data_IF_221070767423
#
_entry.id   IF_221070767423
#
_cell.length_a   1.000
_cell.length_b   1.000
_cell.length_c   1.000
_cell.angle_alpha   90.00
_cell.angle_beta   90.00
_cell.angle_gamma   90.00
#
_symmetry.space_group_name_H-M   'P 1'
#
loop_
_entity.id
_entity.type
_entity.pdbx_description
1 polymer ?
#
# COMPACT_ATOMS: atom_id res chain seq x y z
N UNK A 1 15.39 -7.85 20.19
CA UNK A 1 15.18 -6.81 18.57
C UNK A 1 14.19 -6.01 19.14
N UNK A 2 14.44 -4.67 18.46
CA UNK A 2 13.46 -3.28 18.67
C UNK A 2 12.99 -3.57 17.62
N UNK A 3 11.65 -3.07 17.63
CA UNK A 3 10.73 -2.80 16.31
C UNK A 3 10.71 -1.07 16.61
N UNK A 4 10.21 -0.79 15.74
CA UNK A 4 10.17 0.62 15.55
C UNK A 4 8.98 1.05 14.15
N UNK A 5 7.85 1.21 14.44
CA UNK A 5 6.21 2.34 14.03
C UNK A 5 6.87 3.45 13.38
N UNK A 6 6.53 4.03 12.10
CA UNK A 6 6.66 5.27 11.70
C UNK A 6 5.64 5.62 11.07
N UNK A 7 4.73 6.59 11.56
CA UNK A 7 3.31 7.08 11.07
C UNK A 7 4.03 7.96 10.16
N UNK A 8 3.61 7.84 8.86
CA UNK A 8 4.26 9.27 8.08
C UNK A 8 2.51 9.67 7.32
N UNK A 9 2.82 11.30 7.17
CA UNK A 9 1.63 11.67 6.43
C UNK A 9 1.62 11.82 4.68
N UNK A 10 2.76 11.69 4.16
CA UNK A 10 2.94 11.81 2.77
C UNK A 10 2.29 10.83 1.95
N UNK A 11 2.00 11.14 0.61
CA UNK A 11 1.05 10.33 -0.03
C UNK A 11 1.95 9.04 -0.82
N UNK A 12 3.23 9.33 -1.05
CA UNK A 12 3.95 8.33 -1.86
C UNK A 12 5.25 7.69 -0.50
N UNK A 13 5.29 6.56 0.25
CA UNK A 13 6.19 6.16 0.89
C UNK A 13 7.18 5.55 0.23
N UNK A 14 6.69 4.88 -1.03
CA UNK A 14 8.07 4.00 -2.06
C UNK A 14 9.57 4.54 -1.86
N UNK A 15 9.66 6.11 -1.86
CA UNK A 15 11.33 6.47 -2.08
C UNK A 15 11.77 6.10 -0.79
N UNK A 16 11.12 6.16 0.55
CA UNK A 16 11.68 5.87 2.02
C UNK A 16 11.29 4.75 2.23
N UNK A 17 10.72 3.54 1.56
CA UNK A 17 11.13 2.32 1.74
C UNK A 17 12.07 2.22 1.04
N UNK A 18 12.61 1.98 -0.59
CA UNK A 18 13.87 2.21 -1.23
C UNK A 18 15.01 2.66 -0.36
N UNK A 19 14.82 3.68 0.68
CA UNK A 19 15.96 4.21 1.74
C UNK A 19 16.17 3.30 2.33
N UNK A 20 15.08 3.12 2.99
CA UNK A 20 15.11 1.85 4.56
C UNK A 20 16.16 0.41 3.95
N UNK A 21 15.49 -0.07 2.70
CA UNK A 21 15.80 -0.91 2.08
C UNK A 21 17.62 -1.00 1.92
N UNK A 22 17.83 -0.05 1.19
CA UNK A 22 19.42 0.69 1.13
C UNK A 22 20.15 0.46 2.18
N UNK A 23 19.72 0.83 3.62
CA UNK A 23 20.40 0.86 4.78
C UNK A 23 20.15 -0.62 5.13
N UNK A 24 19.62 -1.75 4.92
CA UNK A 24 19.44 -3.06 5.26
C UNK A 24 18.66 -2.84 6.54
N UNK A 25 17.99 -2.05 6.42
CA UNK A 25 16.58 -1.89 7.45
C UNK A 25 15.72 -3.41 7.21
N UNK A 26 14.87 -4.13 7.82
CA UNK A 26 14.54 -5.39 7.54
C UNK A 26 12.60 -5.05 7.51
N UNK A 27 12.21 -3.96 6.69
CA UNK A 27 10.79 -3.90 6.79
C UNK A 27 9.68 -5.05 6.90
N UNK A 28 9.51 -4.72 8.31
CA UNK A 28 7.80 -5.95 8.24
C UNK A 28 6.52 -5.61 8.08
N UNK A 29 6.34 -4.71 7.80
CA UNK A 29 5.07 -4.50 7.00
C UNK A 29 5.12 -2.90 6.60
N UNK A 30 4.71 -2.26 5.44
CA UNK A 30 4.50 -1.33 5.15
C UNK A 30 3.02 -1.10 4.86
N UNK A 31 2.43 0.30 4.99
CA UNK A 31 0.68 0.36 4.38
C UNK A 31 0.80 1.61 3.69
N UNK A 32 0.92 0.98 2.14
CA UNK A 32 0.83 1.98 1.72
C UNK A 32 -0.61 2.44 1.12
N UNK A 33 -1.13 3.91 1.50
CA UNK A 33 -2.94 4.12 0.95
C UNK A 33 -2.62 5.17 0.56
N UNK A 34 -1.79 4.25 -0.92
CA UNK A 34 -2.06 4.72 -2.53
C UNK A 34 -3.35 4.22 -3.02
N UNK A 35 -3.96 5.83 -3.98
CA UNK A 35 -5.64 5.69 -4.58
C UNK A 35 -5.41 4.31 -4.98
N UNK A 36 -4.73 4.34 -5.91
CA UNK A 36 -4.65 3.39 -6.44
C UNK A 36 -5.26 1.71 -6.10
N UNK A 37 -4.71 1.67 -4.96
CA UNK A 37 -5.43 -0.05 -4.54
C UNK A 37 -6.74 0.29 -4.07
N UNK A 38 -7.40 1.25 -3.63
CA UNK A 38 -8.89 1.82 -3.25
C UNK A 38 -9.33 2.07 -4.59
N UNK A 39 -8.65 2.47 -6.00
CA UNK A 39 -9.35 2.23 -7.01
C UNK A 39 -9.62 1.06 -7.87
N UNK A 40 -8.42 -0.02 -7.26
CA UNK A 40 -8.38 -1.50 -7.92
C UNK A 40 -9.52 -2.16 -6.78
N UNK A 41 -10.03 -2.04 -5.91
CA UNK A 41 -10.64 -2.88 -5.32
C UNK A 41 -11.92 -2.05 -5.80
N UNK A 42 -12.44 -0.84 -6.10
CA UNK A 42 -13.48 -0.38 -6.84
C UNK A 42 -13.96 -1.34 -8.13
N UNK A 43 -12.90 -0.68 -8.85
CA UNK A 43 -12.82 -1.38 -10.31
C UNK A 43 -13.03 -3.13 -9.89
N UNK A 44 -12.65 -4.00 -9.17
CA UNK A 44 -12.84 -5.17 -9.33
C UNK A 44 -14.21 -5.06 -8.92
N UNK A 45 -15.23 -4.70 -7.87
CA UNK A 45 -16.36 -4.63 -7.28
C UNK A 45 -17.51 -4.45 -8.29
N UNK A 46 -16.83 -3.33 -9.50
CA UNK A 46 -18.02 -3.00 -10.13
C UNK A 46 -17.95 -4.02 -11.38
N UNK A 47 -16.37 -4.48 -11.78
CA UNK A 47 -16.32 -6.04 -12.50
C UNK A 47 -17.61 -6.91 -12.29
N UNK A 48 -17.49 -7.14 -10.83
CA UNK A 48 -18.50 -8.42 -10.46
C UNK A 48 -19.87 -8.02 -10.40
N UNK A 49 -20.39 -6.70 -10.24
CA UNK A 49 -21.76 -6.53 -10.35
C UNK A 49 -22.24 -6.22 -11.50
N UNK A 50 -21.17 -6.02 -12.79
CA UNK A 50 -21.75 -6.05 -14.25
C UNK A 50 -21.82 -7.44 -14.29
N UNK A 51 -21.04 -8.42 -14.06
CA UNK A 51 -20.90 -9.98 -14.70
C UNK A 51 -22.62 -10.35 -14.15
N UNK A 52 -22.88 -9.88 -12.74
CA UNK A 52 -24.25 -10.58 -12.35
C UNK A 52 -25.22 -10.10 -12.71
N UNK A 53 -25.75 -8.91 -13.27
CA UNK A 53 -26.62 -7.70 -13.99
C UNK A 53 -26.80 -8.42 -15.07
N UNK A 54 -26.30 -9.17 -15.91
CA UNK A 54 -26.18 -9.83 -17.10
C UNK A 54 -26.98 -11.33 -17.42
#
# INVERSE_FOLDING_TARGET
SIDVTIKLSGENIDAIIQTFERYNYKIKYSFNSNKESVSKIEENYQSLMSYLNV
#
